data_IF_662161597027
#
_entry.id   IF_662161597027
#
_cell.length_a   1.000
_cell.length_b   1.000
_cell.length_c   1.000
_cell.angle_alpha   90.00
_cell.angle_beta   90.00
_cell.angle_gamma   90.00
#
_symmetry.space_group_name_H-M   'P 1'
#
loop_
_entity.id
_entity.type
_entity.pdbx_description
1 polymer ?
#
# COMPACT_ATOMS: atom_id res chain seq x y z
N UNK A 1 31.13 -23.78 -23.55
CA UNK A 1 30.72 -22.53 -24.64
C UNK A 1 29.91 -21.57 -23.35
N UNK A 2 30.64 -20.42 -22.67
CA UNK A 2 30.24 -19.89 -21.41
C UNK A 2 30.41 -18.53 -22.21
N UNK A 3 30.38 -17.93 -23.31
CA UNK A 3 30.26 -16.75 -24.21
C UNK A 3 28.89 -16.25 -24.71
N UNK A 4 28.16 -15.84 -24.23
CA UNK A 4 26.80 -15.57 -24.83
C UNK A 4 26.02 -14.77 -23.94
N UNK A 5 26.43 -13.55 -23.66
CA UNK A 5 25.59 -12.66 -22.95
C UNK A 5 24.79 -12.16 -23.81
N UNK A 6 23.42 -12.21 -23.78
CA UNK A 6 22.11 -11.95 -24.58
C UNK A 6 22.43 -10.89 -25.20
N UNK A 7 22.38 -10.48 -26.28
CA UNK A 7 22.32 -9.36 -26.60
C UNK A 7 21.11 -8.82 -27.72
N UNK A 8 20.21 -9.65 -27.04
CA UNK A 8 18.77 -9.09 -27.73
C UNK A 8 17.99 -8.65 -25.98
N UNK A 9 18.68 -8.22 -25.17
CA UNK A 9 17.49 -7.69 -24.03
C UNK A 9 18.39 -6.09 -24.10
N UNK A 10 17.37 -5.09 -23.70
CA UNK A 10 17.76 -3.76 -23.92
C UNK A 10 18.50 -3.75 -21.86
N UNK A 11 19.54 -2.78 -22.20
CA UNK A 11 20.39 -2.61 -21.12
C UNK A 11 19.86 -1.01 -19.91
N UNK A 12 19.74 -1.32 -19.19
CA UNK A 12 19.90 0.12 -18.44
C UNK A 12 20.97 -0.01 -17.92
N UNK A 13 22.17 0.72 -18.40
CA UNK A 13 23.19 1.27 -18.53
C UNK A 13 23.25 2.24 -17.00
N UNK A 14 22.73 2.49 -16.29
CA UNK A 14 22.77 3.06 -14.86
C UNK A 14 21.24 4.09 -14.87
N UNK A 15 21.15 4.30 -13.52
CA UNK A 15 19.61 4.84 -13.08
C UNK A 15 19.87 5.99 -12.13
N UNK A 16 19.45 6.99 -11.92
CA UNK A 16 19.54 7.80 -11.12
C UNK A 16 18.18 8.74 -10.51
N UNK A 17 18.04 8.33 -9.28
CA UNK A 17 16.51 8.79 -8.95
C UNK A 17 17.20 9.43 -7.46
N UNK A 18 16.18 10.41 -7.95
CA UNK A 18 16.44 11.68 -6.81
C UNK A 18 14.74 11.86 -6.14
N UNK A 19 14.56 11.69 -5.02
CA UNK A 19 13.25 11.91 -4.16
C UNK A 19 13.58 12.49 -2.57
N UNK A 20 12.83 13.15 -2.18
CA UNK A 20 12.26 13.79 -0.84
C UNK A 20 11.30 13.51 0.07
N UNK A 21 11.89 13.49 0.99
CA UNK A 21 9.89 13.01 1.94
C UNK A 21 9.10 13.95 1.59
N UNK A 22 7.56 13.87 1.96
CA UNK A 22 6.82 14.94 2.06
C UNK A 22 6.53 16.10 2.92
N UNK A 23 7.04 17.02 1.66
CA UNK A 23 6.77 18.42 2.44
C UNK A 23 5.34 18.70 2.80
N UNK A 24 5.41 19.18 3.66
CA UNK A 24 4.16 19.56 4.37
C UNK A 24 3.71 21.24 4.17
N UNK A 25 3.02 21.14 3.16
CA UNK A 25 2.92 22.87 3.29
C UNK A 25 1.77 23.46 4.12
N UNK A 26 0.92 22.85 4.44
CA UNK A 26 -0.21 22.91 5.64
C UNK A 26 -0.32 22.14 6.50
N UNK A 27 -0.14 22.09 8.01
CA UNK A 27 -0.89 21.55 9.12
C UNK A 27 -1.33 21.91 9.95
N UNK A 28 -2.66 21.45 10.20
CA UNK A 28 -3.66 22.16 11.06
C UNK A 28 -4.58 21.27 11.87
N UNK A 29 -5.53 21.72 13.02
CA UNK A 29 -6.39 21.32 13.36
C UNK A 29 -7.56 21.46 12.85
N UNK A 30 -7.63 22.10 11.47
CA UNK A 30 -9.06 22.97 11.32
C UNK A 30 -9.56 21.86 10.39
N UNK A 31 -10.76 22.18 9.20
CA UNK A 31 -11.19 21.46 8.44
C UNK A 31 -9.88 20.76 7.38
N UNK A 32 -9.22 21.87 6.81
CA UNK A 32 -7.80 21.23 6.17
C UNK A 32 -6.76 20.94 7.17
N UNK A 33 -6.76 19.46 7.78
CA UNK A 33 -5.70 19.13 8.38
C UNK A 33 -4.40 18.79 7.59
N UNK A 34 -4.24 18.61 6.23
CA UNK A 34 -2.67 18.78 6.02
C UNK A 34 -2.98 18.68 4.22
N UNK A 35 -1.87 19.40 4.21
CA UNK A 35 -1.42 19.84 3.06
C UNK A 35 -0.16 19.24 2.10
N UNK A 36 0.32 18.09 1.59
CA UNK A 36 1.95 17.81 1.52
C UNK A 36 2.20 17.65 0.08
N UNK A 37 3.28 17.71 -0.02
CA UNK A 37 3.83 17.43 -1.26
C UNK A 37 4.77 16.64 -1.75
N UNK A 38 5.29 15.36 -2.16
CA UNK A 38 6.04 14.66 -3.06
C UNK A 38 6.61 15.02 -4.21
N UNK A 39 7.75 14.70 -4.53
CA UNK A 39 8.25 14.54 -6.51
C UNK A 39 9.38 13.47 -6.25
N UNK A 40 9.18 13.18 -7.26
CA UNK A 40 10.85 11.78 -7.71
C UNK A 40 10.77 12.12 -9.22
N UNK A 41 12.46 12.18 -9.42
CA UNK A 41 12.48 12.48 -10.70
C UNK A 41 13.33 10.91 -11.15
N UNK A 42 13.49 10.52 -11.84
CA UNK A 42 14.36 9.19 -12.30
C UNK A 42 15.19 9.31 -14.01
N UNK A 43 16.19 9.39 -13.73
CA UNK A 43 16.93 9.14 -14.91
C UNK A 43 17.46 8.48 -15.59
N UNK A 44 17.14 7.52 -16.26
CA UNK A 44 17.44 6.12 -16.97
C UNK A 44 18.06 6.28 -18.53
N UNK A 45 19.10 5.65 -18.63
CA UNK A 45 19.53 5.37 -20.25
C UNK A 45 19.44 3.67 -20.21
N UNK A 46 18.73 3.45 -21.53
CA UNK A 46 18.95 2.15 -22.23
C UNK A 46 19.54 1.87 -23.57
N UNK A 47 19.64 1.07 -23.44
CA UNK A 47 21.25 0.53 -24.78
C UNK A 47 20.87 -0.98 -24.87
N UNK A 48 20.88 -1.25 -26.28
CA UNK A 48 20.93 -2.59 -26.43
C UNK A 48 21.72 -2.50 -28.09
N UNK A 49 22.87 -3.33 -27.82
CA UNK A 49 24.33 -3.59 -28.38
C UNK A 49 23.92 -4.72 -29.22
N UNK A 50 24.40 -4.06 -31.13
CA UNK A 50 24.42 -4.92 -32.08
C UNK A 50 22.68 -6.23 -32.72
N UNK A 51 22.12 -5.46 -32.19
CA UNK A 51 20.96 -5.53 -33.10
C UNK A 51 20.51 -3.90 -33.95
N UNK A 52 19.64 -4.16 -35.55
CA UNK A 52 19.82 -2.90 -35.91
C UNK A 52 18.60 -2.23 -35.82
N UNK A 53 18.39 -0.73 -35.27
CA UNK A 53 17.24 -0.82 -34.88
C UNK A 53 15.97 -0.09 -35.74
N UNK A 54 15.75 -1.16 -36.55
CA UNK A 54 14.94 -1.33 -38.09
C UNK A 54 13.32 -1.83 -37.38
N UNK A 55 12.94 -1.84 -36.27
CA UNK A 55 11.44 -2.20 -35.80
C UNK A 55 10.82 -1.53 -34.66
N UNK A 56 12.13 -1.25 -33.55
CA UNK A 56 11.69 -0.82 -32.32
C UNK A 56 13.39 0.32 -32.38
N UNK A 57 12.80 1.04 -31.55
CA UNK A 57 14.09 1.88 -31.14
C UNK A 57 14.66 1.61 -29.25
N UNK A 58 16.27 1.37 -29.75
CA UNK A 58 16.64 0.44 -27.52
C UNK A 58 17.39 1.58 -27.50
N UNK A 59 17.96 2.82 -28.05
CA UNK A 59 19.15 3.27 -27.34
C UNK A 59 17.90 4.64 -26.87
N UNK A 60 17.62 4.97 -26.04
CA UNK A 60 16.85 6.15 -25.35
C UNK A 60 17.54 6.56 -23.90
N UNK A 61 17.20 7.61 -23.63
CA UNK A 61 17.58 8.07 -22.59
C UNK A 61 15.94 8.64 -21.90
N UNK A 62 15.41 8.25 -20.67
CA UNK A 62 14.49 8.66 -20.50
C UNK A 62 14.61 9.65 -18.93
N UNK A 63 13.69 10.65 -18.94
CA UNK A 63 13.57 11.51 -17.46
C UNK A 63 12.28 10.95 -17.19
N UNK A 64 11.97 10.17 -16.27
CA UNK A 64 10.50 10.24 -15.54
C UNK A 64 10.32 11.65 -14.27
N UNK A 65 9.44 12.65 -14.34
CA UNK A 65 8.64 13.04 -13.61
C UNK A 65 7.68 12.58 -12.91
N UNK A 66 7.68 12.68 -11.34
CA UNK A 66 6.03 11.96 -10.64
C UNK A 66 6.25 12.90 -9.59
N UNK A 67 4.98 14.30 -9.69
CA UNK A 67 5.06 15.03 -8.14
C UNK A 67 3.66 14.29 -7.99
N UNK A 68 3.41 14.64 -6.66
CA UNK A 68 2.26 14.22 -6.06
C UNK A 68 1.81 15.35 -4.51
N UNK A 69 0.27 15.55 -4.98
CA UNK A 69 -0.59 16.32 -4.37
C UNK A 69 -1.32 15.56 -3.36
N UNK A 70 -1.03 15.42 -1.70
CA UNK A 70 -1.93 14.94 -0.88
C UNK A 70 -2.44 15.68 0.00
N UNK A 71 -3.80 16.14 0.46
CA UNK A 71 -4.60 16.81 1.02
C UNK A 71 -5.77 15.69 1.70
N UNK A 72 -5.98 15.94 3.31
CA UNK A 72 -6.77 15.57 4.19
C UNK A 72 -7.62 17.04 5.11
N UNK A 73 -8.49 16.56 4.38
CA UNK A 73 -9.89 17.52 5.16
C UNK A 73 -10.45 16.48 6.56
N UNK A 74 -11.08 16.96 7.32
CA UNK A 74 -11.77 16.67 8.58
C UNK A 74 -12.94 17.77 8.49
N UNK A 75 -14.18 17.61 7.84
CA UNK A 75 -15.01 18.84 7.94
C UNK A 75 -15.94 18.43 8.99
N UNK A 76 -16.04 17.40 9.86
CA UNK A 76 -16.87 17.37 10.86
C UNK A 76 -17.20 16.02 11.81
N UNK A 77 -16.49 16.45 12.75
CA UNK A 77 -16.53 14.88 13.78
C UNK A 77 -16.20 13.52 13.27
N UNK A 78 -16.77 12.27 13.35
CA UNK A 78 -15.81 11.27 12.74
C UNK A 78 -15.25 11.13 11.20
N UNK A 79 -16.03 12.30 10.20
CA UNK A 79 -15.42 11.95 8.55
C UNK A 79 -14.22 13.00 8.83
N UNK A 80 -14.03 11.92 7.56
CA UNK A 80 -12.56 12.21 6.99
C UNK A 80 -12.43 12.18 5.69
N UNK A 81 -11.85 12.79 4.95
CA UNK A 81 -11.78 13.31 3.49
C UNK A 81 -10.16 13.32 3.10
N UNK A 82 -9.59 12.51 2.46
CA UNK A 82 -8.35 12.46 1.84
C UNK A 82 -8.24 12.30 0.21
N UNK A 83 -7.55 13.49 -0.68
CA UNK A 83 -7.36 13.87 -1.83
C UNK A 83 -5.91 13.43 -2.25
N UNK A 84 -5.74 12.87 -3.23
CA UNK A 84 -4.19 12.48 -3.89
C UNK A 84 -4.27 13.07 -5.18
N UNK A 85 -3.58 14.15 -5.82
CA UNK A 85 -3.36 14.18 -6.89
C UNK A 85 -2.03 13.83 -7.52
N UNK A 86 -1.43 12.56 -8.50
CA UNK A 86 -0.82 12.51 -8.81
C UNK A 86 -0.15 12.84 -10.30
N UNK A 87 0.82 13.14 -10.81
CA UNK A 87 1.23 13.13 -12.18
C UNK A 87 2.27 12.37 -12.79
N UNK A 88 1.99 11.77 -13.89
CA UNK A 88 3.46 10.84 -14.18
C UNK A 88 4.06 11.56 -15.63
N UNK A 89 5.02 11.67 -15.91
CA UNK A 89 5.77 12.97 -17.46
C UNK A 89 6.98 12.06 -17.36
N UNK A 90 6.76 11.52 -18.35
CA UNK A 90 8.16 10.53 -19.11
C UNK A 90 8.52 11.61 -20.32
N UNK A 91 9.74 11.91 -20.04
CA UNK A 91 10.49 12.28 -21.64
C UNK A 91 11.36 11.77 -22.10
N UNK A 92 11.32 11.49 -23.41
CA UNK A 92 12.50 10.10 -23.88
C UNK A 92 13.61 11.32 -24.68
N UNK A 93 14.30 10.87 -24.94
CA UNK A 93 15.62 11.43 -25.40
C UNK A 93 16.48 10.45 -26.03
N UNK A 94 16.06 10.58 -27.83
CA UNK A 94 16.36 9.55 -28.92
C UNK A 94 18.01 10.32 -29.60
N UNK A 95 19.02 10.40 -29.04
CA UNK A 95 19.75 10.75 -29.71
C UNK A 95 20.47 10.43 -31.31
N UNK A 96 20.49 8.79 -31.33
CA UNK A 96 20.46 8.18 -32.77
C UNK A 96 19.00 8.56 -34.17
N UNK A 97 18.34 8.73 -33.70
CA UNK A 97 17.39 9.19 -34.49
C UNK A 97 17.96 10.39 -35.50
N UNK A 98 18.01 10.38 -36.86
CA UNK A 98 18.55 11.10 -37.88
C UNK A 98 17.19 11.35 -38.76
N UNK A 99 16.37 10.58 -39.10
CA UNK A 99 14.85 11.15 -39.97
C UNK A 99 13.36 11.64 -39.17
N UNK A 100 13.45 11.50 -37.84
CA UNK A 100 12.58 12.00 -37.18
C UNK A 100 12.77 12.60 -36.09
N UNK A 101 11.91 13.03 -35.00
CA UNK A 101 11.88 13.98 -33.86
C UNK A 101 13.09 12.99 -32.95
N UNK A 102 13.76 13.58 -32.60
CA UNK A 102 14.55 13.06 -31.32
C UNK A 102 13.92 13.36 -29.73
N UNK A 103 12.71 13.51 -29.71
CA UNK A 103 12.32 13.64 -28.23
C UNK A 103 10.60 13.01 -28.80
N UNK A 104 10.51 12.23 -27.50
CA UNK A 104 9.14 11.63 -27.41
C UNK A 104 8.61 12.34 -25.67
N UNK A 105 7.35 12.34 -25.70
CA UNK A 105 6.73 12.73 -24.47
C UNK A 105 5.34 11.52 -23.61
N UNK A 106 5.73 11.28 -22.66
CA UNK A 106 4.12 10.44 -22.31
C UNK A 106 3.53 11.25 -21.02
N UNK A 107 2.55 11.46 -20.99
CA UNK A 107 2.16 11.63 -19.25
C UNK A 107 0.30 11.56 -19.24
N UNK A 108 0.06 11.47 -17.85
CA UNK A 108 -0.88 11.15 -17.74
C UNK A 108 -1.53 11.74 -16.02
N UNK A 109 -2.30 11.85 -15.55
CA UNK A 109 -2.80 12.54 -14.40
C UNK A 109 -4.04 11.14 -13.57
N UNK A 110 -3.47 11.01 -12.02
CA UNK A 110 -4.24 10.24 -11.48
C UNK A 110 -4.82 11.37 -9.58
N UNK A 111 -6.15 10.59 -10.17
CA UNK A 111 -7.23 11.29 -8.88
C UNK A 111 -7.49 10.09 -7.72
N UNK A 112 -7.03 10.28 -6.55
CA UNK A 112 -7.61 9.18 -5.63
C UNK A 112 -8.19 10.32 -4.48
N UNK A 113 -9.50 10.08 -4.42
CA UNK A 113 -10.41 10.29 -3.05
C UNK A 113 -11.09 8.74 -2.34
N UNK A 114 -11.00 9.63 -1.25
CA UNK A 114 -11.57 8.68 -0.26
C UNK A 114 -12.32 9.31 0.99
N UNK A 115 -13.48 9.24 1.47
CA UNK A 115 -14.16 9.74 2.18
C UNK A 115 -14.76 8.18 3.17
N UNK A 116 -14.57 8.62 4.26
CA UNK A 116 -14.48 7.61 5.37
C UNK A 116 -15.16 8.23 6.74
N UNK A 117 -15.89 7.50 7.56
CA UNK A 117 -16.66 7.94 8.91
C UNK A 117 -15.93 6.35 9.48
N UNK A 118 -15.47 6.51 11.05
CA UNK A 118 -15.18 5.49 11.71
C UNK A 118 -16.72 5.48 13.04
N UNK A 119 -16.61 5.03 13.77
CA UNK A 119 -17.58 4.54 14.66
C UNK A 119 -17.00 3.44 15.60
N UNK A 120 -17.06 3.71 16.95
CA UNK A 120 -16.36 3.19 17.80
C UNK A 120 -17.76 2.63 19.25
N UNK A 121 -17.76 1.41 19.36
CA UNK A 121 -18.51 1.02 20.86
C UNK A 121 -17.77 0.12 21.44
N UNK A 122 -17.44 0.46 22.42
CA UNK A 122 -17.27 0.05 24.05
C UNK A 122 -17.66 -0.84 24.60
N UNK A 123 -17.58 -2.69 24.92
CA UNK A 123 -18.59 -3.15 25.65
C UNK A 123 -17.47 -3.42 27.07
N UNK A 124 -17.79 -2.77 28.19
CA UNK A 124 -17.56 -3.38 29.40
C UNK A 124 -16.28 -2.39 29.81
N UNK A 125 -15.80 -2.73 30.84
CA UNK A 125 -14.33 -2.52 31.22
C UNK A 125 -13.46 -3.56 31.40
N UNK A 126 -12.68 -3.55 31.00
CA UNK A 126 -11.15 -4.51 31.09
C UNK A 126 -11.12 -3.84 33.13
N UNK A 127 -11.31 -5.69 33.83
CA UNK A 127 -10.61 -5.43 35.24
C UNK A 127 -10.67 -6.76 35.86
N UNK A 128 -9.63 -6.61 36.83
CA UNK A 128 -8.99 -8.09 37.82
C UNK A 128 -10.47 -8.10 38.77
N UNK A 129 -11.16 -9.32 39.09
CA UNK A 129 -11.86 -9.40 40.34
C UNK A 129 -11.21 -10.61 41.24
N UNK A 130 -10.67 -10.12 42.41
CA UNK A 130 -10.48 -11.29 43.48
C UNK A 130 -11.20 -11.83 44.51
N UNK A 131 -11.91 -13.12 43.81
CA UNK A 131 -12.42 -13.97 44.90
C UNK A 131 -11.85 -14.60 46.10
N UNK A 132 -12.09 -14.95 46.76
CA UNK A 132 -11.42 -15.88 48.06
C UNK A 132 -12.64 -17.17 47.35
N UNK A 133 -10.81 -18.12 46.76
CA UNK A 133 -11.22 -19.74 46.51
C UNK A 133 -12.02 -20.10 47.31
N UNK A 134 -13.03 -21.18 46.91
CA UNK A 134 -13.89 -21.84 47.59
C UNK A 134 -13.33 -23.02 48.54
N UNK A 135 -13.48 -23.37 49.76
CA UNK A 135 -13.40 -24.21 50.19
C UNK A 135 -12.81 -25.74 49.68
N UNK A 136 -12.44 -26.44 49.66
CA UNK A 136 -12.62 -27.95 48.52
C UNK A 136 -12.63 -28.63 50.06
N UNK A 137 -13.77 -28.98 50.38
CA UNK A 137 -14.75 -29.61 51.07
C UNK A 137 -13.91 -31.17 50.91
N UNK A 138 -12.92 -31.82 52.21
CA UNK A 138 -12.27 -32.79 51.67
C UNK A 138 -13.22 -33.53 52.62
N UNK A 139 -14.01 -34.52 52.16
CA UNK A 139 -14.55 -36.13 52.31
C UNK A 139 -13.63 -36.93 53.01
N UNK A 140 -13.24 -36.63 54.14
CA UNK A 140 -12.21 -37.65 54.66
C UNK A 140 -12.61 -39.21 54.94
N UNK A 141 -12.63 -39.16 53.55
CA UNK A 141 -12.68 -41.25 53.63
C UNK A 141 -11.44 -41.80 54.76
N UNK A 142 -11.87 -42.16 55.67
CA UNK A 142 -10.71 -43.11 56.18
C UNK A 142 -10.40 -43.92 55.35
N UNK A 143 -9.15 -43.90 54.61
CA UNK A 143 -8.71 -45.25 54.19
C UNK A 143 -7.35 -45.40 54.71
N UNK A 144 -6.47 -46.38 55.01
CA UNK A 144 -5.51 -46.27 55.30
C UNK A 144 -4.34 -46.34 54.64
N UNK A 145 -4.15 -44.39 54.78
CA UNK A 145 -3.14 -43.76 53.55
C UNK A 145 -1.52 -43.89 54.37
N UNK A 146 -0.63 -44.62 53.00
CA UNK A 146 0.93 -44.67 53.16
C UNK A 146 1.30 -43.52 54.27
N UNK A 147 0.99 -42.64 54.20
CA UNK A 147 1.40 -41.48 54.46
C UNK A 147 0.19 -39.99 55.06
N UNK A 148 0.85 -39.46 56.20
CA UNK A 148 -0.13 -38.46 56.01
C UNK A 148 -0.24 -37.13 54.85
N UNK A 149 -1.26 -36.64 54.74
CA UNK A 149 -1.75 -35.62 54.19
C UNK A 149 -0.71 -34.61 54.19
N UNK A 150 0.06 -33.92 53.40
CA UNK A 150 0.90 -32.71 53.89
C UNK A 150 -0.28 -31.14 54.28
N UNK A 151 0.26 -30.85 55.42
CA UNK A 151 -0.69 -30.06 56.22
C UNK A 151 -0.63 -28.72 55.17
N UNK A 152 -1.72 -28.16 53.93
CA UNK A 152 -1.79 -27.68 53.02
C UNK A 152 -2.51 -26.46 54.33
N UNK A 153 -1.97 -25.76 54.70
CA UNK A 153 -2.44 -24.61 55.59
C UNK A 153 -3.75 -23.81 54.96
N UNK A 154 -4.64 -23.47 55.96
CA UNK A 154 -5.99 -23.10 55.30
C UNK A 154 -5.64 -21.47 54.64
N UNK A 155 -4.58 -21.29 53.88
CA UNK A 155 -4.77 -19.59 53.34
C UNK A 155 -6.04 -19.69 52.45
N UNK A 156 -6.66 -18.69 52.95
CA UNK A 156 -7.71 -18.74 51.63
C UNK A 156 -6.79 -18.35 50.50
N UNK A 157 -6.79 -18.89 49.62
CA UNK A 157 -5.94 -18.94 48.04
C UNK A 157 -7.19 -17.88 47.23
N UNK A 158 -6.48 -16.53 47.03
CA UNK A 158 -7.28 -15.54 46.47
C UNK A 158 -7.31 -16.21 44.76
N UNK A 159 -8.38 -16.29 44.10
CA UNK A 159 -8.40 -16.18 42.71
C UNK A 159 -8.11 -15.04 42.26
N UNK A 160 -7.85 -14.30 41.39
CA UNK A 160 -7.33 -13.14 40.59
C UNK A 160 -8.46 -13.85 39.03
N UNK A 161 -9.04 -13.33 38.50
CA UNK A 161 -10.03 -13.82 37.61
C UNK A 161 -9.94 -12.30 36.78
N UNK A 162 -9.47 -12.02 35.81
CA UNK A 162 -9.22 -11.50 34.41
C UNK A 162 -10.98 -11.11 33.57
N UNK A 163 -11.49 -9.95 34.20
CA UNK A 163 -12.39 -9.47 32.45
C UNK A 163 -12.03 -8.87 32.04
N UNK A 164 -12.10 -9.02 30.73
CA UNK A 164 -11.84 -8.47 29.33
C UNK A 164 -12.68 -7.77 29.08
N UNK A 165 -12.74 -6.92 28.25
CA UNK A 165 -13.26 -5.31 27.46
C UNK A 165 -13.27 -6.22 25.84
N UNK A 166 -14.63 -5.43 25.03
CA UNK A 166 -14.31 -5.60 23.48
C UNK A 166 -14.97 -4.29 22.90
N UNK A 167 -13.81 -3.82 22.21
CA UNK A 167 -13.84 -2.71 21.30
C UNK A 167 -14.51 -3.27 19.78
N UNK A 168 -15.10 -2.60 19.56
CA UNK A 168 -15.91 -2.76 17.86
C UNK A 168 -15.72 -1.33 17.51
N UNK A 169 -15.06 -1.54 16.20
CA UNK A 169 -14.76 -0.29 15.35
C UNK A 169 -15.29 -0.53 14.09
N UNK A 170 -16.37 -0.21 13.18
CA UNK A 170 -17.12 -0.01 12.08
C UNK A 170 -16.53 1.26 11.43
N UNK A 171 -16.05 0.58 9.96
CA UNK A 171 -15.31 1.81 9.34
C UNK A 171 -16.32 1.70 8.04
N UNK A 172 -16.71 3.19 7.11
CA UNK A 172 -17.64 2.94 5.81
C UNK A 172 -16.64 3.81 5.28
N UNK A 173 -16.74 3.68 4.17
CA UNK A 173 -15.53 3.98 3.55
C UNK A 173 -16.21 4.38 2.08
N UNK A 174 -15.99 5.57 1.00
CA UNK A 174 -15.95 5.25 -0.11
C UNK A 174 -14.80 6.17 -0.65
N UNK A 175 -14.21 4.90 -1.89
CA UNK A 175 -13.00 5.56 -2.50
C UNK A 175 -13.17 5.32 -3.50
N UNK A 176 -12.52 6.64 -4.54
CA UNK A 176 -13.13 6.69 -5.82
C UNK A 176 -11.67 7.28 -6.60
N UNK A 177 -11.00 6.20 -7.37
CA UNK A 177 -9.66 6.13 -8.19
C UNK A 177 -10.17 6.78 -9.47
N UNK A 178 -9.63 7.56 -10.05
CA UNK A 178 -9.70 8.24 -11.89
C UNK A 178 -8.42 8.04 -12.26
N UNK A 179 -7.84 7.38 -13.40
CA UNK A 179 -6.52 7.78 -13.71
C UNK A 179 -6.91 7.80 -15.22
N UNK A 180 -6.61 9.39 -15.70
CA UNK A 180 -6.70 10.08 -16.91
C UNK A 180 -5.91 8.79 -18.26
N UNK A 181 -6.94 8.83 -19.21
CA UNK A 181 -5.63 7.95 -20.48
C UNK A 181 -4.33 8.80 -20.50
N UNK A 182 -3.11 7.80 -20.32
CA UNK A 182 -1.98 8.82 -20.41
C UNK A 182 -2.12 8.88 -22.02
N UNK A 183 -1.48 10.14 -22.55
CA UNK A 183 -1.66 10.97 -24.06
C UNK A 183 0.73 10.58 -24.13
N UNK A 184 0.79 10.31 -25.65
CA UNK A 184 1.96 10.05 -26.22
C UNK A 184 2.09 10.99 -27.21
N UNK A 185 3.42 11.54 -27.63
CA UNK A 185 3.77 12.31 -28.62
C UNK A 185 5.36 12.23 -28.65
N UNK A 186 5.61 12.82 -30.53
CA UNK A 186 6.51 13.06 -30.39
C UNK A 186 7.51 12.16 -31.48
N UNK A 187 8.34 11.39 -31.34
CA UNK A 187 9.16 10.45 -32.16
C UNK A 187 7.86 9.54 -32.49
N UNK A 188 6.89 9.59 -33.85
CA UNK A 188 6.11 8.62 -34.52
C UNK A 188 6.76 7.17 -33.96
N UNK A 189 8.01 6.50 -34.56
CA UNK A 189 8.51 5.45 -34.24
C UNK A 189 8.02 4.36 -32.85
N UNK A 190 8.87 5.29 -31.90
CA UNK A 190 9.01 5.42 -30.34
C UNK A 190 7.28 5.44 -29.86
N UNK A 191 6.38 6.44 -30.22
CA UNK A 191 5.15 6.32 -29.91
C UNK A 191 4.54 5.11 -30.65
N UNK A 192 4.75 4.71 -31.70
CA UNK A 192 4.29 3.59 -32.43
C UNK A 192 4.47 2.24 -31.53
N UNK A 193 5.88 1.87 -31.55
CA UNK A 193 6.15 0.80 -30.53
C UNK A 193 5.62 0.91 -29.02
N UNK A 194 5.15 2.07 -28.69
CA UNK A 194 4.92 2.04 -27.14
C UNK A 194 3.37 1.86 -27.20
N UNK A 195 2.48 2.33 -28.34
CA UNK A 195 1.20 2.03 -28.51
C UNK A 195 0.77 0.32 -28.64
N UNK A 196 1.70 -0.70 -29.29
CA UNK A 196 1.65 -1.68 -30.67
C UNK A 196 1.01 -2.71 -29.08
N UNK A 197 2.00 -2.34 -27.78
CA UNK A 197 1.68 -2.97 -26.49
C UNK A 197 2.74 -4.40 -26.07
N UNK A 198 3.06 -4.93 -26.96
CA UNK A 198 4.05 -6.05 -26.91
C UNK A 198 5.12 -5.74 -25.80
N UNK A 199 5.46 -6.81 -25.05
CA UNK A 199 6.52 -6.39 -24.26
C UNK A 199 7.91 -6.54 -25.03
N UNK A 200 8.13 -6.79 -26.28
CA UNK A 200 9.36 -6.35 -26.84
C UNK A 200 9.30 -5.04 -27.00
N UNK A 201 8.31 -4.11 -27.12
CA UNK A 201 8.53 -2.54 -27.38
C UNK A 201 9.07 -1.96 -26.35
N UNK A 202 8.80 -2.20 -24.97
CA UNK A 202 8.81 -1.49 -23.65
C UNK A 202 10.02 -1.92 -23.17
N UNK A 203 10.97 -0.78 -22.65
CA UNK A 203 12.04 -0.57 -21.89
C UNK A 203 11.81 -1.11 -20.22
N UNK A 204 11.14 -0.84 -20.52
CA UNK A 204 10.45 -1.56 -18.29
C UNK A 204 9.03 -1.42 -17.80
N UNK A 205 8.46 -1.56 -16.84
CA UNK A 205 7.38 -1.63 -16.49
C UNK A 205 6.78 -0.20 -16.75
N UNK A 206 7.26 0.81 -16.69
CA UNK A 206 6.80 2.19 -16.69
C UNK A 206 6.12 2.40 -18.23
N UNK A 207 6.67 2.22 -19.24
CA UNK A 207 6.47 2.14 -20.59
C UNK A 207 5.01 1.81 -20.71
N UNK A 208 4.64 1.21 -19.79
CA UNK A 208 2.98 0.57 -19.97
C UNK A 208 2.23 1.35 -20.15
N UNK A 209 1.36 2.25 -21.14
CA UNK A 209 0.17 2.90 -21.20
C UNK A 209 -0.96 3.05 -20.32
N UNK A 210 -0.78 3.43 -19.25
CA UNK A 210 -2.29 3.96 -17.68
C UNK A 210 -3.12 4.57 -18.59
N UNK A 211 -4.00 4.12 -17.68
CA UNK A 211 -5.22 4.97 -17.54
C UNK A 211 -6.27 4.25 -18.61
N UNK A 212 -5.93 3.71 -18.94
CA UNK A 212 -7.17 2.68 -20.29
C UNK A 212 -7.22 0.87 -19.84
N UNK A 213 -9.05 0.74 -19.72
CA UNK A 213 -9.99 -0.01 -19.54
C UNK A 213 -9.14 -1.78 -19.89
N UNK A 214 -8.23 -1.15 -21.05
CA UNK A 214 -7.66 -2.54 -21.76
C UNK A 214 -6.69 -2.94 -21.14
N UNK A 215 -6.14 -2.67 -20.33
CA UNK A 215 -4.27 -3.03 -19.40
C UNK A 215 -5.56 -4.19 -18.38
N UNK A 216 -6.56 -4.81 -18.76
CA UNK A 216 -7.03 -5.87 -18.24
C UNK A 216 -7.05 -6.96 -18.74
N UNK A 217 -5.73 -7.67 -18.76
CA UNK A 217 -5.50 -8.26 -19.83
C UNK A 217 -5.33 -10.11 -19.35
N UNK A 218 -6.05 -10.22 -18.06
CA UNK A 218 -6.08 -11.21 -18.03
C UNK A 218 -8.08 -11.75 -17.02
N UNK A 219 -8.99 -12.07 -18.07
CA UNK A 219 -9.91 -12.03 -18.11
C UNK A 219 -10.34 -13.24 -17.02
N UNK A 220 -9.37 -14.40 -17.18
CA UNK A 220 -9.45 -15.74 -15.90
C UNK A 220 -9.27 -14.96 -14.34
N UNK A 221 -8.36 -14.05 -14.20
CA UNK A 221 -7.96 -13.82 -12.58
C UNK A 221 -8.45 -12.88 -12.11
N UNK A 222 -9.30 -12.03 -12.63
CA UNK A 222 -10.04 -10.59 -11.77
C UNK A 222 -9.86 -10.71 -10.64
N UNK A 223 -8.56 -10.24 -10.09
CA UNK A 223 -8.86 -9.89 -8.56
C UNK A 223 -8.56 -8.38 -8.12
N UNK A 224 -8.05 -7.71 -9.32
CA UNK A 224 -7.98 -5.91 -9.52
C UNK A 224 -8.80 -5.44 -10.23
N UNK A 225 -8.97 -3.82 -9.81
CA UNK A 225 -9.92 -2.90 -9.83
C UNK A 225 -9.62 -2.49 -11.06
N UNK A 226 -10.24 -1.73 -12.00
CA UNK A 226 -9.90 -1.40 -13.12
C UNK A 226 -9.73 0.43 -12.78
N UNK A 227 -8.41 0.74 -13.70
CA UNK A 227 -7.30 2.18 -13.11
C UNK A 227 -8.35 2.82 -13.50
N UNK A 228 -8.77 3.27 -14.60
CA UNK A 228 -9.27 4.49 -15.42
C UNK A 228 -10.48 4.99 -14.49
N UNK A 229 -11.57 4.49 -14.00
CA UNK A 229 -12.45 4.85 -13.29
C UNK A 229 -13.43 4.21 -12.03
N UNK A 230 -12.97 3.90 -10.82
CA UNK A 230 -13.39 3.22 -9.87
C UNK A 230 -13.98 3.71 -8.98
N UNK A 231 -15.10 3.24 -8.13
CA UNK A 231 -15.89 3.64 -6.69
C UNK A 231 -15.88 2.28 -6.23
N UNK A 232 -15.41 2.38 -5.16
CA UNK A 232 -15.09 0.91 -4.11
C UNK A 232 -16.20 1.89 -2.33
N UNK A 233 -17.14 0.65 -2.44
CA UNK A 233 -17.45 0.55 -1.05
C UNK A 233 -17.17 -0.20 -0.53
N UNK A 234 -16.04 0.17 0.74
CA UNK A 234 -15.53 -0.35 2.15
C UNK A 234 -16.56 -0.19 3.31
N UNK A 235 -16.85 -1.22 3.64
CA UNK A 235 -17.08 -1.78 5.12
C UNK A 235 -15.90 -2.49 5.53
N UNK A 236 -16.00 -2.17 6.51
CA UNK A 236 -14.69 -2.66 7.65
C UNK A 236 -14.92 -2.73 8.88
N UNK A 237 -14.80 -4.19 9.66
CA UNK A 237 -15.33 -4.26 10.94
C UNK A 237 -14.27 -4.82 11.46
N UNK A 238 -14.11 -4.41 12.75
CA UNK A 238 -12.90 -4.68 13.91
C UNK A 238 -13.62 -5.14 15.28
N UNK A 239 -13.20 -6.17 15.89
CA UNK A 239 -12.83 -6.36 17.28
C UNK A 239 -11.83 -6.46 17.85
N UNK A 240 -12.07 -5.83 18.79
CA UNK A 240 -10.62 -5.74 19.59
C UNK A 240 -10.93 -6.23 20.85
N UNK A 241 -10.35 -6.90 21.69
CA UNK A 241 -10.14 -7.81 23.07
C UNK A 241 -9.40 -7.05 23.61
N UNK A 242 -9.52 -6.13 24.42
CA UNK A 242 -8.46 -5.48 25.64
C UNK A 242 -8.60 -6.01 26.98
N UNK A 243 -7.68 -6.64 26.98
CA UNK A 243 -7.63 -7.83 28.40
C UNK A 243 -6.60 -6.82 29.68
N UNK A 244 -6.99 -6.75 30.70
CA UNK A 244 -6.53 -6.56 31.66
C UNK A 244 -4.38 -7.28 31.90
N UNK A 245 -3.79 -6.63 32.11
CA UNK A 245 -2.13 -6.96 32.43
C UNK A 245 -2.52 -7.52 33.82
N UNK A 246 -2.40 -8.75 33.96
CA UNK A 246 -2.31 -9.69 34.94
C UNK A 246 -0.35 -9.37 35.06
N UNK A 247 -0.87 -8.72 36.33
CA UNK A 247 1.01 -8.70 37.12
C UNK A 247 1.05 -9.93 37.88
N UNK A 248 1.67 -10.76 36.89
CA UNK A 248 1.81 -12.15 37.55
C UNK A 248 3.42 -11.70 37.67
N UNK A 249 4.05 -11.79 38.70
CA UNK A 249 5.13 -11.40 38.85
C UNK A 249 5.65 -13.12 38.81
N UNK A 250 6.78 -13.46 37.65
CA UNK A 250 7.08 -14.70 37.63
C UNK A 250 8.27 -14.42 38.79
N UNK A 251 7.82 -15.70 39.81
CA UNK A 251 8.88 -15.58 41.13
C UNK A 251 8.07 -15.05 42.60
#
# INVERSE_FOLDING_TARGET
NAKGFDHSYVQNLGHLEMSHTPINFLQSSGLISKISFDQNLDLAYFKQNHVGEGQYLRNVQRLDYRPSVWMKLRPFGPVNFEATYKFDYQHYNIPHEVSGSQTARKYGSQIKTSLWMEVEKTFGRPYIETKNAQKVEIVENKSDLISPVPNIKEESKQQRIAHSSYKHLVRYGLNHSYYEDQKISGNENLVTSLLDGTNNARFDYRDQIGGRDQNVFDVATRTDLPESNTIELVWKNSLLKKTPKLDISPF
#
